data_IF_002480131176
#
_entry.id   IF_002480131176
#
_cell.length_a   1.000
_cell.length_b   1.000
_cell.length_c   1.000
_cell.angle_alpha   90.00
_cell.angle_beta   90.00
_cell.angle_gamma   90.00
#
_symmetry.space_group_name_H-M   'P 1'
#
loop_
_entity.id
_entity.type
_entity.pdbx_description
1 polymer ?
#
# COMPACT_ATOMS: atom_id res chain seq x y z
N UNK A 1 18.19 -3.01 -16.59
CA UNK A 1 16.87 -4.63 -16.42
C UNK A 1 16.18 -3.35 -15.27
N UNK A 2 14.68 -4.24 -15.25
CA UNK A 2 14.04 -4.43 -14.19
C UNK A 2 14.70 -4.40 -12.98
N UNK A 3 14.18 -3.21 -12.07
CA UNK A 3 14.87 -3.32 -10.55
C UNK A 3 13.83 -3.43 -9.52
N UNK A 4 12.87 -2.62 -9.85
CA UNK A 4 11.65 -2.70 -8.92
C UNK A 4 9.99 -3.24 -9.46
N UNK A 5 9.63 -3.92 -8.63
CA UNK A 5 8.20 -4.32 -9.07
C UNK A 5 7.29 -3.82 -7.95
N UNK A 6 5.87 -3.43 -8.25
CA UNK A 6 4.93 -3.37 -7.62
C UNK A 6 4.05 -4.40 -7.55
N UNK A 7 3.43 -4.91 -6.34
CA UNK A 7 2.69 -6.33 -6.28
C UNK A 7 1.35 -5.99 -5.86
N UNK A 8 0.50 -5.84 -6.23
CA UNK A 8 -1.10 -5.84 -6.39
C UNK A 8 -1.35 -6.92 -5.15
N UNK A 9 -1.90 -6.71 -3.56
CA UNK A 9 -2.55 -8.00 -2.78
C UNK A 9 -3.99 -7.49 -2.24
N UNK A 10 -4.85 -8.29 -2.07
CA UNK A 10 -6.26 -7.92 -1.50
C UNK A 10 -5.79 -7.93 0.03
N UNK A 11 -7.05 -7.48 0.69
CA UNK A 11 -6.76 -7.40 1.79
C UNK A 11 -6.80 -9.28 2.99
N UNK A 12 -7.36 -9.92 1.88
CA UNK A 12 -8.18 -11.34 1.60
C UNK A 12 -6.33 -12.28 2.31
N UNK A 13 -5.55 -11.46 1.71
CA UNK A 13 -4.12 -12.37 2.07
C UNK A 13 -4.11 -12.56 3.51
N UNK A 14 -4.41 -11.40 3.98
CA UNK A 14 -4.48 -11.54 5.81
C UNK A 14 -5.75 -12.27 6.19
N UNK A 15 -5.94 -13.50 6.07
CA UNK A 15 -7.07 -14.33 6.56
C UNK A 15 -8.26 -14.31 7.76
N UNK A 16 -6.86 -13.61 8.40
CA UNK A 16 -8.22 -13.55 9.90
C UNK A 16 -8.58 -12.42 9.93
N UNK A 17 -8.55 -11.29 8.40
CA UNK A 17 -9.58 -9.85 8.46
C UNK A 17 -10.71 -10.57 7.91
N UNK A 18 -10.72 -11.69 7.26
CA UNK A 18 -11.93 -12.08 6.25
C UNK A 18 -13.16 -12.23 7.00
N UNK A 19 -14.41 -12.15 6.39
CA UNK A 19 -15.61 -12.52 7.07
C UNK A 19 -15.78 -13.60 6.26
N UNK A 20 -15.63 -15.29 6.84
CA UNK A 20 -15.97 -15.95 6.15
C UNK A 20 -17.35 -16.53 6.02
N UNK A 21 -18.14 -15.96 7.15
CA UNK A 21 -20.00 -15.93 6.67
C UNK A 21 -19.81 -15.29 5.43
N UNK A 22 -19.44 -14.44 4.80
CA UNK A 22 -19.86 -13.45 3.61
C UNK A 22 -18.76 -13.60 2.39
N UNK A 23 -17.72 -13.72 2.61
CA UNK A 23 -16.72 -13.73 1.95
C UNK A 23 -16.01 -14.68 1.70
N UNK A 24 -15.85 -14.82 -0.10
CA UNK A 24 -15.59 -16.47 -0.50
C UNK A 24 -14.05 -16.11 -0.61
N UNK A 25 -13.14 -15.53 -0.50
CA UNK A 25 -11.71 -15.17 -1.03
C UNK A 25 -10.74 -16.33 -0.37
N UNK A 26 -10.10 -16.77 -1.66
CA UNK A 26 -8.82 -18.32 -1.61
C UNK A 26 -7.79 -18.17 -0.26
N UNK A 27 -7.36 -19.05 0.48
CA UNK A 27 -6.44 -19.05 1.32
C UNK A 27 -5.60 -19.87 1.12
N UNK A 28 -4.19 -18.99 1.77
CA UNK A 28 -2.85 -19.80 1.53
C UNK A 28 -2.05 -18.75 0.76
N UNK A 29 -1.96 -17.52 0.46
CA UNK A 29 -1.56 -16.15 -0.35
C UNK A 29 -0.40 -15.83 0.23
N UNK A 30 -0.37 -15.77 1.80
CA UNK A 30 0.76 -15.40 2.62
C UNK A 30 1.98 -16.22 2.03
N UNK A 31 1.69 -17.29 1.95
CA UNK A 31 3.12 -18.55 2.26
C UNK A 31 3.72 -17.91 0.49
N UNK A 32 2.77 -17.85 -0.65
CA UNK A 32 3.44 -17.62 -1.81
C UNK A 32 4.28 -16.88 -2.05
N UNK A 33 3.20 -15.34 -1.49
CA UNK A 33 3.92 -13.77 -1.17
C UNK A 33 5.46 -14.25 -0.56
N UNK A 34 5.59 -14.55 0.87
CA UNK A 34 6.98 -15.10 1.26
C UNK A 34 7.63 -15.52 0.66
N UNK A 35 7.12 -16.33 -0.24
CA UNK A 35 8.37 -17.51 -1.76
C UNK A 35 8.78 -16.77 -2.78
N UNK A 36 7.56 -15.66 -3.20
CA UNK A 36 7.79 -14.72 -4.24
C UNK A 36 8.71 -14.02 -3.58
N UNK A 37 8.59 -13.09 -2.71
CA UNK A 37 9.27 -11.90 -1.81
C UNK A 37 10.86 -12.56 -2.15
N UNK A 38 11.06 -13.55 -1.26
CA UNK A 38 12.43 -13.72 -1.03
C UNK A 38 13.11 -14.68 -2.86
N UNK A 39 12.57 -14.73 -4.11
CA UNK A 39 12.64 -14.70 -5.28
C UNK A 39 13.41 -13.34 -5.93
N UNK A 40 12.15 -12.67 -5.53
CA UNK A 40 12.91 -11.42 -5.72
C UNK A 40 13.81 -10.47 -5.21
N UNK A 41 13.94 -11.17 -3.82
CA UNK A 41 15.40 -10.63 -3.07
C UNK A 41 16.55 -11.36 -3.35
N UNK A 42 16.50 -12.51 -4.15
CA UNK A 42 17.51 -13.78 -4.71
C UNK A 42 18.59 -12.71 -5.84
N UNK A 43 17.11 -11.71 -6.62
CA UNK A 43 17.54 -11.70 -7.61
C UNK A 43 17.34 -10.09 -7.75
N UNK A 44 17.91 -9.51 -6.48
CA UNK A 44 18.20 -7.96 -6.40
C UNK A 44 17.49 -7.18 -6.98
N UNK A 45 15.93 -7.38 -6.91
CA UNK A 45 14.55 -6.71 -7.22
C UNK A 45 13.77 -6.42 -5.89
N UNK A 46 13.80 -4.66 -6.07
CA UNK A 46 13.08 -3.96 -4.66
C UNK A 46 11.48 -4.35 -4.70
N UNK A 47 10.72 -4.17 -3.82
CA UNK A 47 9.59 -3.82 -4.04
C UNK A 47 8.55 -2.98 -3.11
N UNK A 48 7.39 -2.99 -3.90
CA UNK A 48 6.21 -2.17 -3.47
C UNK A 48 5.08 -3.48 -3.29
N UNK A 49 4.90 -3.31 -1.73
CA UNK A 49 3.31 -3.79 -1.58
C UNK A 49 2.25 -2.64 -1.59
N UNK A 50 1.24 -3.35 -2.68
CA UNK A 50 0.59 -2.58 -3.13
C UNK A 50 -0.39 -2.94 -2.37
N UNK A 51 -2.03 -2.35 -1.84
CA UNK A 51 -3.17 -2.92 -0.92
C UNK A 51 -4.23 -2.29 -1.83
N UNK A 52 -4.25 -3.30 -3.22
CA UNK A 52 -5.02 -3.45 -4.33
C UNK A 52 -6.91 -3.39 -4.37
N UNK A 53 -6.62 -4.52 -3.31
CA UNK A 53 -8.02 -4.75 -3.06
C UNK A 53 -8.55 -4.51 -1.45
N UNK A 54 -9.57 -3.26 -1.03
CA UNK A 54 -9.73 -2.88 0.15
C UNK A 54 -10.75 -3.96 0.80
N UNK A 55 -11.08 -3.74 1.80
CA UNK A 55 -11.70 -4.27 2.68
C UNK A 55 -13.63 -3.55 2.23
N UNK A 56 -13.86 -4.13 1.60
CA UNK A 56 -15.48 -3.56 1.38
C UNK A 56 -15.61 -2.77 0.08
N UNK A 57 -14.52 -3.28 -1.16
CA UNK A 57 -14.81 -2.54 -1.89
C UNK A 57 -14.19 -1.05 -2.28
N UNK A 58 -13.21 -0.64 -2.96
CA UNK A 58 -12.92 0.80 -2.95
C UNK A 58 -13.58 1.78 -4.27
N UNK A 59 -14.23 0.92 -5.19
CA UNK A 59 -14.34 1.33 -6.77
C UNK A 59 -15.09 0.70 -7.39
N UNK A 60 -16.62 1.07 -7.64
CA UNK A 60 -17.27 0.32 -8.18
C UNK A 60 -17.24 -0.47 -9.22
N UNK A 61 -17.64 -1.86 -9.65
CA UNK A 61 -18.06 -2.30 -10.83
C UNK A 61 -16.33 -2.50 -11.39
N UNK A 62 -15.37 -2.50 -10.53
CA UNK A 62 -13.76 -3.06 -11.24
C UNK A 62 -13.40 -4.56 -10.45
N UNK A 63 -12.69 -5.07 -11.55
CA UNK A 63 -12.78 -6.44 -11.04
C UNK A 63 -11.53 -6.43 -9.83
N UNK A 64 -10.32 -5.70 -10.08
CA UNK A 64 -9.29 -5.26 -9.37
C UNK A 64 -9.66 -5.05 -7.80
N UNK A 65 -10.71 -4.89 -7.37
CA UNK A 65 -10.93 -4.22 -6.02
C UNK A 65 -11.75 -6.11 -5.68
N UNK A 66 -10.88 -6.84 -6.03
CA UNK A 66 -11.58 -8.47 -5.63
C UNK A 66 -13.11 -8.70 -5.52
N UNK A 67 -13.57 -7.88 -5.89
CA UNK A 67 -15.35 -8.45 -5.76
C UNK A 67 -16.14 -7.17 -6.70
N UNK A 68 -16.45 -7.34 -7.60
CA UNK A 68 -16.77 -6.91 -8.86
C UNK A 68 -18.63 -6.13 -8.70
N UNK A 69 -18.71 -5.61 -7.79
CA UNK A 69 -20.12 -4.66 -7.59
C UNK A 69 -20.05 -3.83 -7.46
N UNK A 70 -21.18 -2.84 -7.71
CA UNK A 70 -21.77 -1.30 -7.65
C UNK A 70 -21.83 -1.02 -6.45
N UNK A 71 -21.82 -2.24 -5.04
CA UNK A 71 -21.97 -1.55 -3.98
C UNK A 71 -20.89 -1.57 -2.98
N UNK A 72 -20.49 -0.04 -2.90
CA UNK A 72 -18.76 0.29 -2.57
C UNK A 72 -19.32 0.47 -0.86
N UNK A 73 -18.52 -0.13 -0.15
CA UNK A 73 -18.79 0.02 1.58
C UNK A 73 -17.38 0.53 2.19
N UNK A 74 -16.03 0.52 1.14
CA UNK A 74 -15.28 1.66 1.66
C UNK A 74 -14.96 2.53 2.38
N UNK A 75 -15.83 3.60 1.59
CA UNK A 75 -15.93 4.77 2.63
C UNK A 75 -17.31 5.10 3.11
N UNK A 76 -18.36 3.95 3.81
CA UNK A 76 -19.42 4.20 4.13
C UNK A 76 -18.85 4.63 5.87
N UNK A 77 -18.65 5.81 6.27
CA UNK A 77 -18.89 5.98 7.83
C UNK A 77 -20.18 5.68 8.40
N UNK A 78 -19.93 5.21 9.43
CA UNK A 78 -19.50 4.41 10.29
C UNK A 78 -19.04 2.73 10.49
N UNK A 79 -18.73 1.93 9.38
CA UNK A 79 -18.46 0.65 9.73
C UNK A 79 -16.79 0.89 10.00
N UNK A 80 -16.88 1.06 11.23
CA UNK A 80 -15.45 1.17 11.75
C UNK A 80 -14.26 -0.37 10.74
N UNK A 81 -15.23 -1.46 11.04
CA UNK A 81 -15.19 -2.61 10.16
C UNK A 81 -14.10 -2.48 9.00
N UNK A 82 -14.52 -2.03 7.94
CA UNK A 82 -13.58 -1.68 7.05
C UNK A 82 -12.38 -1.13 6.37
N UNK A 83 -12.79 0.05 7.47
CA UNK A 83 -11.39 1.05 7.67
C UNK A 83 -10.66 0.19 8.76
N UNK A 84 -10.55 -0.52 9.76
CA UNK A 84 -10.00 -0.93 10.83
C UNK A 84 -9.33 -2.35 10.13
N UNK A 85 -10.31 -3.20 9.51
CA UNK A 85 -9.57 -4.10 8.81
C UNK A 85 -8.90 -3.86 7.56
N UNK A 86 -8.68 -2.63 7.03
CA UNK A 86 -7.54 -2.48 6.35
C UNK A 86 -6.54 -1.69 7.00
N UNK A 87 -6.25 -1.00 8.17
CA UNK A 87 -5.72 -0.57 9.17
C UNK A 87 -4.86 -1.99 9.59
N UNK A 88 -5.71 -3.10 10.19
CA UNK A 88 -4.72 -4.26 10.65
C UNK A 88 -3.85 -4.81 9.65
N UNK A 89 -4.70 -4.18 8.29
CA UNK A 89 -3.91 -5.26 7.15
C UNK A 89 -2.41 -4.44 7.26
N UNK A 90 -2.50 -3.28 7.20
CA UNK A 90 -1.31 -2.15 7.32
C UNK A 90 -0.47 -2.44 8.54
N UNK A 91 -0.97 -2.79 9.57
CA UNK A 91 -0.22 -3.15 10.49
C UNK A 91 0.91 -4.28 10.82
N UNK A 92 0.11 -5.65 9.93
CA UNK A 92 0.01 -6.80 9.86
C UNK A 92 1.32 -6.55 8.45
N UNK A 93 1.45 -6.28 7.31
CA UNK A 93 2.03 -5.98 6.33
C UNK A 93 3.27 -5.08 6.57
N UNK A 94 3.36 -4.35 7.62
CA UNK A 94 4.35 -3.39 7.91
C UNK A 94 5.45 -4.63 8.51
N UNK A 95 4.74 -5.19 9.31
CA UNK A 95 5.44 -5.63 10.29
C UNK A 95 6.11 -7.29 10.06
N UNK A 96 5.45 -7.84 8.68
CA UNK A 96 5.91 -8.74 8.03
C UNK A 96 7.13 -8.25 7.60
N UNK A 97 7.09 -7.07 6.81
CA UNK A 97 8.17 -6.35 5.91
C UNK A 97 9.21 -5.87 6.32
N UNK A 98 9.05 -5.55 8.24
CA UNK A 98 10.62 -5.33 8.69
C UNK A 98 10.73 -6.58 9.41
N UNK A 99 10.06 -7.68 9.51
CA UNK A 99 10.49 -8.77 10.86
C UNK A 99 11.02 -10.22 9.56
N UNK A 100 10.11 -10.13 8.55
CA UNK A 100 10.60 -11.27 8.04
C UNK A 100 11.78 -11.50 6.81
N UNK A 101 12.88 -11.96 7.07
CA UNK A 101 13.79 -11.96 6.52
C UNK A 101 13.55 -11.97 4.77
N UNK A 102 12.21 -12.63 4.24
CA UNK A 102 11.86 -13.17 3.08
C UNK A 102 11.40 -11.69 2.12
N UNK A 103 10.81 -10.77 3.02
CA UNK A 103 10.50 -9.41 3.39
C UNK A 103 11.59 -8.40 3.25
N UNK A 104 12.91 -8.73 3.09
CA UNK A 104 13.64 -6.97 3.06
C UNK A 104 14.39 -6.77 1.92
N UNK A 105 13.43 -6.87 0.50
CA UNK A 105 13.59 -5.75 -0.69
C UNK A 105 12.13 -4.97 -0.50
N UNK A 106 11.18 -5.69 -0.21
CA UNK A 106 10.01 -4.49 0.54
C UNK A 106 10.60 -3.27 1.25
N UNK A 107 10.42 -2.15 0.50
CA UNK A 107 10.93 -0.52 0.76
C UNK A 107 9.26 0.69 0.65
N UNK A 108 8.62 -0.02 0.00
CA UNK A 108 7.57 0.56 0.44
C UNK A 108 6.39 -0.01 0.35
N UNK A 109 4.89 0.46 1.22
CA UNK A 109 3.78 -0.20 1.68
C UNK A 109 2.53 1.39 0.59
N UNK A 110 2.15 0.89 -0.44
CA UNK A 110 0.68 1.62 -0.92
C UNK A 110 -0.66 1.67 0.25
N UNK A 111 -0.97 2.72 0.54
CA UNK A 111 -2.43 2.67 1.02
C UNK A 111 -3.88 2.19 0.75
N UNK A 112 -3.97 2.76 -0.90
CA UNK A 112 -4.99 2.40 -1.48
C UNK A 112 -4.63 2.11 -3.29
N UNK A 113 -5.33 1.07 -3.71
CA UNK A 113 -4.44 1.16 -5.07
C UNK A 113 -6.45 2.09 -5.68
N UNK A 114 -6.18 2.76 -6.70
CA UNK A 114 -7.39 3.50 -7.55
C UNK A 114 -8.56 3.61 -7.13
N UNK A 115 -8.76 4.67 -5.88
CA UNK A 115 -10.00 4.99 -5.55
C UNK A 115 -10.50 5.41 -6.14
N UNK A 116 -12.03 5.94 -5.91
CA UNK A 116 -13.11 6.53 -6.34
C UNK A 116 -12.41 8.24 -7.14
N UNK A 117 -12.64 8.59 -8.35
CA UNK A 117 -11.89 9.76 -8.49
C UNK A 117 -12.30 11.03 -8.46
N UNK A 118 -13.87 10.97 -8.08
CA UNK A 118 -15.12 11.63 -7.42
C UNK A 118 -14.42 11.85 -6.20
N UNK A 119 -14.14 13.20 -5.52
CA UNK A 119 -13.65 13.28 -3.98
C UNK A 119 -15.05 13.21 -3.38
N UNK A 120 -15.74 13.74 -3.67
CA UNK A 120 -17.43 13.89 -2.94
C UNK A 120 -17.73 12.38 -2.98
N UNK A 121 -17.69 11.00 -3.36
CA UNK A 121 -17.72 9.86 -3.11
C UNK A 121 -16.85 9.39 -2.05
N UNK A 122 -15.92 9.71 -1.60
CA UNK A 122 -14.90 9.33 -0.57
C UNK A 122 -14.91 9.67 0.57
N UNK A 123 -15.79 9.95 0.58
CA UNK A 123 -16.11 11.11 2.50
C UNK A 123 -15.27 10.29 3.66
N UNK A 124 -14.07 10.83 4.22
CA UNK A 124 -12.98 10.69 5.01
C UNK A 124 -11.62 9.91 4.54
N UNK A 125 -11.47 9.87 3.12
CA UNK A 125 -10.35 8.97 2.87
C UNK A 125 -8.90 9.68 3.18
N UNK A 126 -9.01 11.11 3.15
CA UNK A 126 -7.83 11.57 3.76
C UNK A 126 -7.53 11.40 4.96
N UNK A 127 -8.98 11.18 5.68
CA UNK A 127 -8.92 10.87 7.44
C UNK A 127 -7.89 9.47 7.19
N UNK A 128 -8.34 8.73 6.55
CA UNK A 128 -7.88 7.14 6.53
C UNK A 128 -6.26 7.36 5.76
N UNK A 129 -6.02 8.15 4.64
CA UNK A 129 -4.87 8.03 4.41
C UNK A 129 -3.88 8.42 5.90
N UNK A 130 -4.10 9.23 7.04
CA UNK A 130 -3.75 9.71 7.84
C UNK A 130 -3.38 8.60 8.59
N UNK A 131 -4.27 7.91 9.05
CA UNK A 131 -4.58 6.54 9.96
C UNK A 131 -3.63 5.44 9.62
N UNK A 132 -3.15 5.55 8.09
CA UNK A 132 -2.53 4.30 7.23
C UNK A 132 -1.07 5.03 7.40
N UNK A 133 -0.82 6.11 7.41
CA UNK A 133 0.72 6.16 7.74
C UNK A 133 0.87 6.01 9.00
N UNK A 134 0.18 6.64 10.29
CA UNK A 134 0.45 6.77 11.74
C UNK A 134 0.39 5.11 11.93
N UNK A 135 -0.73 3.84 11.23
CA UNK A 135 0.29 2.59 11.96
C UNK A 135 1.21 2.16 11.16
N UNK A 136 1.68 2.97 9.81
CA UNK A 136 3.19 2.44 9.64
C UNK A 136 4.09 2.53 10.93
N UNK A 137 3.96 4.32 11.25
CA UNK A 137 4.81 4.44 11.77
C UNK A 137 5.21 4.20 13.50
N UNK A 138 3.30 3.48 14.20
CA UNK A 138 3.34 3.17 15.07
C UNK A 138 4.46 1.63 15.41
N UNK A 139 4.05 0.88 13.88
CA UNK A 139 5.00 -0.72 14.04
C UNK A 139 6.53 -0.07 14.01
N UNK A 140 6.73 1.00 13.25
CA UNK A 140 8.12 1.36 13.11
C UNK A 140 8.67 1.70 14.47
N UNK A 141 8.03 3.02 15.50
CA UNK A 141 8.42 2.87 16.84
C UNK A 141 8.39 2.02 17.24
N UNK A 142 7.46 1.41 17.35
CA UNK A 142 7.71 -0.34 18.15
C UNK A 142 8.69 -0.72 17.95
N UNK A 143 8.87 -0.98 16.93
CA UNK A 143 10.60 -2.25 16.40
C UNK A 143 11.96 -1.05 17.09
N UNK A 144 11.74 -0.02 17.22
CA UNK A 144 13.00 1.23 17.89
C UNK A 144 13.09 1.74 16.77
N UNK A 145 12.65 1.52 15.21
CA UNK A 145 12.77 3.08 13.91
C UNK A 145 12.24 3.63 14.11
N UNK A 146 13.48 4.89 14.22
CA UNK A 146 13.11 6.37 14.55
C UNK A 146 12.27 7.06 13.32
N UNK A 147 11.42 8.05 13.66
CA UNK A 147 10.89 8.88 12.41
C UNK A 147 11.13 10.44 13.49
N UNK A 148 12.01 11.12 12.06
CA UNK A 148 12.19 12.73 12.72
C UNK A 148 11.05 13.01 12.55
N UNK A 149 9.48 12.83 12.30
CA UNK A 149 8.41 13.23 12.40
C UNK A 149 7.86 13.54 13.75
N UNK A 150 8.16 11.92 14.31
CA UNK A 150 7.40 11.27 15.57
C UNK A 150 8.01 10.58 16.29
N UNK A 151 8.29 10.73 17.89
CA UNK A 151 8.36 9.61 18.42
C UNK A 151 7.61 9.01 19.57
N UNK A 152 7.97 7.87 19.93
CA UNK A 152 6.48 7.20 21.24
C UNK A 152 6.93 7.83 22.20
N UNK A 153 6.00 7.69 22.79
CA UNK A 153 5.30 8.59 24.23
C UNK A 153 5.49 7.34 25.28
N UNK A 154 5.33 6.24 24.90
CA UNK A 154 5.01 4.95 26.03
C UNK A 154 6.86 4.21 25.41
N UNK A 155 7.11 3.80 26.97
CA UNK A 155 8.31 2.82 27.07
C UNK A 155 8.16 1.66 26.89
N UNK A 156 8.71 0.88 25.88
CA UNK A 156 8.62 -0.42 25.29
C UNK A 156 9.58 -1.48 26.20
N UNK A 157 9.41 -2.56 27.00
CA UNK A 157 9.59 -3.10 28.26
C UNK A 157 10.42 -5.14 27.87
N UNK A 158 9.71 -5.23 26.35
CA UNK A 158 9.84 -6.41 26.34
C UNK A 158 10.52 -6.71 24.76
N UNK A 159 10.90 -7.52 24.35
CA UNK A 159 11.92 -7.98 23.20
C UNK A 159 10.67 -8.46 22.54
N UNK A 160 9.98 -8.81 22.74
CA UNK A 160 8.84 -10.23 21.94
C UNK A 160 7.75 -9.11 21.35
N UNK A 161 7.79 -9.00 19.91
CA UNK A 161 7.34 -7.70 19.26
C UNK A 161 5.48 -7.80 19.48
N UNK A 162 5.05 -9.18 19.56
CA UNK A 162 3.36 -8.62 19.95
C UNK A 162 3.60 -8.06 21.00
N UNK A 163 3.96 -8.12 22.11
CA UNK A 163 3.66 -7.76 23.51
C UNK A 163 3.78 -6.33 23.81
N UNK A 164 5.10 -6.02 22.85
CA UNK A 164 5.58 -4.88 22.34
C UNK A 164 4.40 -3.94 21.83
N UNK A 165 3.65 -4.46 20.77
CA UNK A 165 2.56 -4.00 20.18
C UNK A 165 1.51 -3.68 20.80
N UNK A 166 1.09 -4.66 21.44
CA UNK A 166 -0.40 -4.71 22.69
C UNK A 166 0.04 -3.14 23.52
N UNK A 167 1.32 -3.00 23.93
CA UNK A 167 1.72 -2.54 24.86
C UNK A 167 1.38 -0.28 24.40
N UNK A 168 1.95 -0.96 23.20
CA UNK A 168 1.98 0.61 22.67
C UNK A 168 0.61 0.73 22.24
N UNK A 169 -0.25 0.45 21.73
CA UNK A 169 -1.81 0.56 21.47
C UNK A 169 -2.62 0.49 22.81
N UNK A 170 -1.87 -0.23 23.69
CA UNK A 170 -3.18 0.57 25.48
C UNK A 170 -2.37 1.60 26.08
N UNK A 171 -1.22 1.91 25.68
CA UNK A 171 -0.34 3.02 26.46
C UNK A 171 -0.33 4.53 25.55
N UNK A 172 -0.24 4.40 24.50
CA UNK A 172 0.09 5.61 23.59
C UNK A 172 -0.74 6.43 23.89
N UNK A 173 -0.31 7.78 23.52
CA UNK A 173 -1.66 9.03 22.90
C UNK A 173 -1.37 10.07 21.69
N UNK A 174 0.17 9.30 21.21
CA UNK A 174 0.00 9.90 20.08
C UNK A 174 -0.50 9.66 19.27
N UNK A 175 -1.58 8.22 18.76
CA UNK A 175 -2.09 7.91 17.88
C UNK A 175 -3.27 7.54 18.30
N UNK A 176 -4.32 7.88 17.09
CA UNK A 176 -5.40 8.18 17.56
C UNK A 176 -6.03 6.13 17.74
N UNK A 177 -7.92 6.50 18.15
CA UNK A 177 -8.37 4.90 18.85
C UNK A 177 -8.42 4.35 17.19
N UNK A 178 -8.56 4.85 16.23
CA UNK A 178 -8.70 3.56 15.05
C UNK A 178 -7.33 2.80 14.89
N UNK A 179 -6.26 3.83 15.01
CA UNK A 179 -4.64 3.26 15.02
C UNK A 179 -4.60 2.21 15.95
N UNK A 180 -4.75 2.98 17.66
CA UNK A 180 -4.36 1.69 18.36
C UNK A 180 -5.55 0.58 18.45
N UNK A 181 -6.45 0.43 17.96
CA UNK A 181 -7.46 -0.73 18.15
C UNK A 181 -6.78 -1.74 16.96
N UNK A 182 -6.57 -1.02 15.63
CA UNK A 182 -6.09 -2.04 14.86
C UNK A 182 -4.53 -2.39 15.10
N UNK A 183 -3.70 -1.92 15.92
CA UNK A 183 -2.52 -2.49 16.48
C UNK A 183 -2.76 -3.66 17.05
N UNK A 184 -3.94 -3.50 18.02
CA UNK A 184 -4.65 -4.15 18.81
C UNK A 184 -4.80 -5.82 18.24
N UNK A 185 -5.75 -5.41 17.44
CA UNK A 185 -6.39 -6.77 17.05
C UNK A 185 -5.23 -7.31 15.94
N UNK A 186 -4.14 -6.42 15.01
CA UNK A 186 -2.81 -7.16 14.34
C UNK A 186 -2.36 -8.21 15.16
N UNK A 187 -2.28 -7.92 16.59
CA UNK A 187 -1.50 -8.52 17.82
C UNK A 187 -1.83 -10.01 17.83
N UNK A 188 -2.92 -10.58 17.95
CA UNK A 188 -3.09 -11.90 17.76
C UNK A 188 -3.05 -12.66 16.36
N UNK A 189 -3.17 -11.76 14.97
CA UNK A 189 -3.44 -12.36 13.61
C UNK A 189 -1.10 -12.41 13.65
N UNK A 190 -0.81 -11.37 14.31
CA UNK A 190 1.06 -11.82 13.89
C UNK A 190 1.32 -13.25 14.87
N UNK A 191 1.30 -13.36 15.55
CA UNK A 191 1.01 -14.69 16.32
C UNK A 191 0.82 -15.80 15.95
N UNK A 192 -0.13 -15.57 15.04
CA UNK A 192 -0.59 -16.69 13.74
C UNK A 192 0.32 -17.25 13.09
N UNK A 193 0.66 -15.82 12.24
CA UNK A 193 1.34 -15.52 10.91
C UNK A 193 2.87 -15.95 11.08
N UNK A 194 3.17 -15.19 12.51
CA UNK A 194 4.57 -16.18 13.01
C UNK A 194 4.86 -17.41 12.89
N UNK A 195 4.13 -18.66 13.53
CA UNK A 195 3.52 -20.03 12.97
C UNK A 195 3.67 -20.45 11.63
N UNK A 196 2.93 -20.02 11.15
CA UNK A 196 2.46 -20.13 9.43
C UNK A 196 3.69 -20.02 8.98
N UNK A 197 4.21 -19.01 8.78
CA UNK A 197 5.28 -18.26 7.97
C UNK A 197 7.14 -18.50 8.36
N UNK A 198 6.79 -19.34 10.19
CA UNK A 198 8.12 -19.80 10.47
C UNK A 198 8.91 -18.53 10.62
N UNK A 199 8.50 -17.10 11.19
CA UNK A 199 8.86 -16.19 11.81
C UNK A 199 9.06 -15.83 13.14
N UNK A 200 10.63 -16.15 13.82
CA UNK A 200 10.66 -16.24 15.09
C UNK A 200 10.49 -15.06 15.66
N UNK A 201 11.19 -13.92 14.86
CA UNK A 201 11.42 -12.70 14.86
C UNK A 201 10.25 -11.58 15.39
N UNK A 202 8.81 -12.37 14.89
CA UNK A 202 7.57 -12.04 15.88
C UNK A 202 7.98 -11.94 17.19
N UNK A 203 8.42 -13.39 17.67
CA UNK A 203 8.24 -13.52 19.13
C UNK A 203 8.84 -13.19 19.69
N UNK A 204 10.60 -12.51 19.00
CA UNK A 204 11.53 -12.22 19.71
C UNK A 204 12.17 -11.30 19.15
N UNK A 205 12.58 -10.09 18.60
CA UNK A 205 12.76 -9.16 17.78
C UNK A 205 14.84 -9.37 17.67
N UNK A 206 15.15 -9.71 19.20
CA UNK A 206 16.57 -10.26 19.29
C UNK A 206 16.85 -10.48 17.84
N UNK A 207 15.86 -11.81 17.29
CA UNK A 207 16.47 -13.17 16.52
C UNK A 207 15.76 -12.38 15.47
N UNK A 208 15.49 -11.25 14.95
CA UNK A 208 15.97 -10.57 13.29
C UNK A 208 17.14 -10.16 12.96
N UNK A 209 17.81 -11.10 13.27
CA UNK A 209 19.41 -10.98 13.16
C UNK A 209 19.76 -11.18 11.05
N UNK A 210 20.44 -10.64 10.41
CA UNK A 210 20.20 -10.75 8.88
C UNK A 210 19.62 -9.35 8.32
N UNK A 211 18.27 -8.93 8.79
CA UNK A 211 17.40 -7.66 8.22
C UNK A 211 18.68 -6.27 8.33
N UNK A 212 18.60 -6.05 7.09
CA UNK A 212 19.35 -4.75 7.24
C UNK A 212 19.29 -3.57 8.24
N UNK A 213 19.99 -2.35 8.49
CA UNK A 213 19.56 -1.40 9.24
C UNK A 213 18.49 -1.38 9.18
N UNK A 214 17.50 -1.28 9.64
CA UNK A 214 15.92 -0.49 9.89
C UNK A 214 15.69 0.79 9.63
N UNK A 215 15.39 1.22 8.29
CA UNK A 215 14.87 2.25 7.93
C UNK A 215 13.40 2.18 8.25
N UNK A 216 12.88 3.50 8.18
CA UNK A 216 11.79 3.81 7.86
C UNK A 216 10.90 3.19 6.41
N UNK A 217 9.61 2.41 6.25
CA UNK A 217 9.07 2.33 4.94
C UNK A 217 8.95 3.57 4.34
N UNK A 218 8.59 3.65 3.24
CA UNK A 218 8.17 4.62 2.71
C UNK A 218 6.79 4.07 2.35
N UNK A 219 5.54 5.03 2.67
CA UNK A 219 4.30 4.99 2.81
C UNK A 219 3.78 5.78 1.21
N UNK A 220 2.99 5.37 0.69
CA UNK A 220 2.71 5.58 -0.73
C UNK A 220 1.40 5.49 -1.20
N UNK A 221 0.52 6.43 -2.39
CA UNK A 221 -0.63 6.44 -2.44
C UNK A 221 -0.79 6.78 -3.65
N UNK A 222 -1.77 6.64 -4.12
CA UNK A 222 -2.02 7.66 -5.57
C UNK A 222 -2.14 9.20 -5.70
N UNK A 223 -1.38 9.79 -6.49
CA UNK A 223 -1.12 11.31 -6.10
C UNK A 223 -2.95 11.89 -6.17
N UNK A 224 -2.89 13.38 -5.75
CA UNK A 224 -3.67 14.16 -5.43
C UNK A 224 -4.35 14.34 -6.78
N UNK A 225 -3.92 14.21 -7.92
CA UNK A 225 -4.62 14.70 -9.23
C UNK A 225 -5.10 12.84 -9.82
N UNK A 226 -5.01 12.16 -8.69
CA UNK A 226 -6.02 10.88 -9.30
C UNK A 226 -7.46 11.10 -8.88
N UNK A 227 -7.59 12.13 -7.77
CA UNK A 227 -9.34 12.52 -7.76
C UNK A 227 -9.34 14.29 -8.30
N UNK A 228 -10.91 14.23 -8.30
CA UNK A 228 -11.23 15.44 -8.82
C UNK A 228 -12.33 16.05 -8.02
N UNK A 229 -12.86 17.07 -8.07
CA UNK A 229 -13.79 18.10 -6.68
C UNK A 229 -13.30 17.95 -5.72
N UNK A 230 -12.26 18.98 -5.48
CA UNK A 230 -11.83 19.19 -4.19
C UNK A 230 -10.96 17.98 -3.16
N UNK A 231 -9.86 17.37 -3.49
CA UNK A 231 -9.51 15.71 -2.86
C UNK A 231 -9.08 16.22 -1.66
N UNK A 232 -8.48 15.35 -0.90
CA UNK A 232 -7.23 15.35 -0.08
C UNK A 232 -5.75 14.84 -0.40
N UNK A 233 -5.10 16.58 -0.12
CA UNK A 233 -4.04 15.59 -0.30
C UNK A 233 -3.51 14.66 0.45
N UNK A 234 -2.53 13.83 -0.57
CA UNK A 234 -1.72 12.37 0.57
C UNK A 234 -0.43 13.01 0.94
N UNK A 235 -0.11 14.01 0.32
CA UNK A 235 1.08 14.79 0.56
C UNK A 235 0.73 15.43 2.66
N UNK A 236 -0.58 15.72 2.79
CA UNK A 236 -0.90 16.14 3.94
C UNK A 236 -0.92 15.19 5.05
N UNK A 237 -0.48 13.59 4.78
CA UNK A 237 -0.33 12.51 5.88
C UNK A 237 1.25 12.16 5.97
N UNK A 238 1.99 13.43 5.17
CA UNK A 238 3.56 12.82 5.38
C UNK A 238 3.81 12.68 6.95
N UNK A 239 4.78 11.57 7.55
CA UNK A 239 5.58 11.45 8.38
C UNK A 239 5.85 10.30 8.22
N UNK A 240 7.73 10.65 8.31
CA UNK A 240 8.28 10.00 7.50
C UNK A 240 8.39 10.45 5.80
N UNK A 241 9.36 8.83 5.32
CA UNK A 241 9.38 8.98 3.74
C UNK A 241 7.74 8.68 2.79
N UNK A 242 7.61 9.38 1.66
CA UNK A 242 6.56 9.16 1.17
C UNK A 242 6.80 9.12 -0.05
N UNK A 243 5.91 8.28 -0.91
CA UNK A 243 6.00 8.41 -2.42
C UNK A 243 4.47 8.63 -3.51
N UNK A 244 4.75 8.90 -4.61
CA UNK A 244 3.34 9.18 -4.70
C UNK A 244 3.24 8.13 -6.06
N UNK A 245 1.78 7.62 -6.38
CA UNK A 245 1.71 6.52 -7.84
C UNK A 245 0.93 7.39 -8.57
N UNK A 246 0.58 6.96 -10.26
CA UNK A 246 0.06 7.94 -10.84
C UNK A 246 -0.07 6.49 -11.81
N UNK A 247 -1.05 6.10 -12.66
CA UNK A 247 -1.53 5.18 -13.45
C UNK A 247 -1.90 5.88 -14.77
N UNK A 248 -1.38 5.35 -16.18
CA UNK A 248 -1.52 5.75 -17.23
C UNK A 248 -1.81 5.11 -18.50
N UNK A 249 -3.29 5.49 -18.63
CA UNK A 249 -3.93 4.43 -19.49
C UNK A 249 -4.62 5.38 -20.92
N UNK A 250 -3.96 5.30 -21.99
CA UNK A 250 -4.29 6.16 -23.24
C UNK A 250 -5.85 5.23 -23.81
N UNK A 251 -5.72 4.14 -23.07
CA UNK A 251 -7.22 3.23 -24.26
C UNK A 251 -8.07 3.43 -23.71
N UNK A 252 -8.00 4.16 -22.12
CA UNK A 252 -9.36 5.10 -21.72
C UNK A 252 -10.09 6.34 -22.27
N UNK A 253 -8.88 7.36 -22.99
CA UNK A 253 -9.29 8.24 -23.83
C UNK A 253 -9.12 9.16 -22.75
N UNK A 254 -9.13 10.58 -23.16
CA UNK A 254 -8.83 11.52 -22.69
C UNK A 254 -7.53 12.47 -22.70
N UNK A 255 -6.61 11.61 -22.62
CA UNK A 255 -5.20 11.64 -22.56
C UNK A 255 -4.50 12.23 -23.77
N UNK A 256 -5.02 11.82 -25.01
CA UNK A 256 -4.43 11.96 -25.85
C UNK A 256 -5.40 11.25 -27.80
N UNK A 257 -5.39 12.03 -28.90
CA UNK A 257 -6.33 11.40 -30.12
C UNK A 257 -5.54 10.02 -30.10
N UNK A 258 -6.38 9.66 -30.90
CA UNK A 258 -6.10 7.71 -31.21
C UNK A 258 -5.49 7.73 -32.24
N UNK A 259 -4.19 7.98 -32.09
CA UNK A 259 -3.22 7.72 -33.28
C UNK A 259 -2.22 7.31 -32.72
N UNK A 260 -1.30 6.73 -33.61
CA UNK A 260 0.33 7.13 -33.24
C UNK A 260 1.05 7.88 -32.74
N UNK A 261 1.10 9.04 -34.07
CA UNK A 261 1.54 10.02 -33.67
C UNK A 261 1.40 10.99 -32.04
N UNK A 262 -0.08 11.03 -31.93
CA UNK A 262 -0.51 11.61 -30.87
C UNK A 262 -0.26 11.13 -28.41
N UNK A 263 0.13 9.64 -29.37
CA UNK A 263 0.44 8.77 -28.38
C UNK A 263 2.15 9.12 -28.06
N UNK A 264 2.73 8.99 -28.97
CA UNK A 264 4.21 9.25 -28.75
C UNK A 264 4.50 10.57 -28.42
N UNK A 265 3.72 11.94 -28.72
CA UNK A 265 3.82 12.98 -28.55
C UNK A 265 3.65 13.42 -27.08
N UNK A 266 2.11 12.35 -27.00
CA UNK A 266 1.73 12.76 -25.59
C UNK A 266 2.46 12.56 -24.36
N UNK A 267 3.30 11.05 -24.39
CA UNK A 267 4.51 10.44 -23.64
C UNK A 267 5.29 11.13 -23.11
N UNK A 268 6.13 11.96 -24.49
CA UNK A 268 7.57 12.42 -24.58
C UNK A 268 7.25 13.90 -23.60
N UNK A 269 6.01 14.67 -23.62
CA UNK A 269 5.79 15.81 -23.12
C UNK A 269 5.19 16.00 -22.27
N UNK A 270 4.65 14.85 -21.57
CA UNK A 270 3.88 14.71 -20.35
C UNK A 270 4.58 15.32 -19.14
N UNK A 271 4.00 16.33 -18.91
CA UNK A 271 4.14 17.44 -17.29
C UNK A 271 4.04 16.85 -15.99
N UNK A 272 3.54 16.06 -15.89
CA UNK A 272 2.38 15.21 -14.66
C UNK A 272 3.49 15.22 -13.21
N UNK A 273 4.89 14.94 -13.28
CA UNK A 273 5.63 14.54 -12.80
C UNK A 273 6.05 15.85 -11.83
N UNK A 274 6.50 17.01 -12.81
CA UNK A 274 6.59 18.53 -12.57
C UNK A 274 5.62 19.10 -12.06
N UNK A 275 3.77 18.44 -12.47
CA UNK A 275 2.60 19.11 -11.95
C UNK A 275 2.61 18.82 -10.06
N UNK A 276 2.27 17.48 -10.23
CA UNK A 276 2.29 17.05 -9.01
C UNK A 276 3.51 17.38 -7.70
N UNK A 277 4.76 17.74 -8.47
CA UNK A 277 5.69 17.62 -7.36
C UNK A 277 5.35 19.45 -6.58
N UNK A 278 4.84 20.41 -7.89
CA UNK A 278 4.34 21.63 -6.94
C UNK A 278 3.50 21.23 -5.84
N UNK A 279 2.50 20.61 -6.23
CA UNK A 279 1.29 19.84 -5.03
C UNK A 279 2.00 19.38 -4.04
N UNK A 280 3.16 19.02 -4.12
CA UNK A 280 3.44 18.16 -2.69
C UNK A 280 3.70 16.69 -3.01
N UNK A 281 3.62 16.38 -4.19
CA UNK A 281 3.43 14.97 -4.55
C UNK A 281 4.81 14.67 -5.22
N UNK A 282 5.52 14.06 -4.31
CA UNK A 282 7.11 13.70 -5.20
C UNK A 282 7.93 13.06 -4.08
N UNK A 283 8.50 12.07 -4.01
CA UNK A 283 8.52 11.57 -5.70
C UNK A 283 7.25 10.61 -6.44
N UNK A 284 7.25 11.18 -7.28
CA UNK A 284 6.00 10.28 -7.88
C UNK A 284 6.58 9.57 -9.53
N UNK A 285 5.66 8.37 -9.31
CA UNK A 285 6.12 7.13 -10.22
C UNK A 285 5.07 7.00 -11.22
N UNK A 286 4.90 6.21 -11.85
CA UNK A 286 4.21 5.08 -12.83
C UNK A 286 4.18 4.33 -12.75
N UNK A 287 3.09 3.64 -11.56
CA UNK A 287 3.00 2.10 -10.46
C UNK A 287 2.18 1.45 -12.11
N UNK A 288 1.31 1.68 -12.88
CA UNK A 288 0.74 0.84 -13.71
C UNK A 288 0.81 1.90 -15.32
N UNK A 289 0.83 1.14 -16.40
CA UNK A 289 0.46 1.49 -17.53
C UNK A 289 0.39 0.21 -18.03
N UNK A 290 -0.35 0.98 -19.58
CA UNK A 290 -1.13 -0.06 -20.74
C UNK A 290 -0.14 -0.01 -22.07
N UNK A 291 -0.20 -1.52 -22.76
CA UNK A 291 -0.23 -1.37 -23.84
C UNK A 291 -1.38 -1.19 -25.02
N UNK A 292 -2.19 -1.25 -24.06
CA UNK A 292 -3.51 -1.26 -24.99
C UNK A 292 -4.19 -0.12 -25.83
N UNK A 293 -4.40 0.33 -27.13
CA UNK A 293 -4.36 1.72 -27.63
C UNK A 293 -6.25 1.70 -28.26
N UNK A 294 -6.32 2.65 -28.66
CA UNK A 294 -7.94 3.38 -29.08
C UNK A 294 -8.11 3.04 -30.32
N UNK A 295 -6.74 2.48 -31.41
CA UNK A 295 -6.77 2.74 -32.68
C UNK A 295 -5.98 1.04 -33.08
N UNK A 296 -6.62 0.34 -34.20
CA UNK A 296 -5.28 -0.73 -34.75
C UNK A 296 -4.26 -0.90 -34.99
N UNK A 297 -3.24 -0.56 -33.80
CA UNK A 297 -1.75 -0.47 -33.42
C UNK A 297 -1.09 -1.66 -34.51
N UNK A 298 0.18 -1.04 -34.86
CA UNK A 298 0.83 -2.05 -35.64
C UNK A 298 2.19 -2.71 -34.98
N UNK A 299 2.48 -3.76 -34.84
CA UNK A 299 3.34 -4.60 -33.88
C UNK A 299 5.08 -3.65 -33.53
N UNK A 300 5.16 -3.15 -35.03
CA UNK A 300 6.46 -1.96 -34.98
C UNK A 300 5.96 -0.90 -34.16
N UNK A 301 4.75 -0.08 -34.17
CA UNK A 301 4.17 0.60 -32.76
C UNK A 301 4.08 0.50 -31.64
N UNK A 302 3.48 -0.51 -31.33
CA UNK A 302 3.84 -1.51 -29.84
C UNK A 302 4.96 -1.59 -29.53
N UNK A 303 6.21 -1.81 -30.28
CA UNK A 303 7.91 -2.06 -29.59
C UNK A 303 7.89 -0.27 -29.53
N UNK A 304 8.06 0.15 -30.16
CA UNK A 304 7.96 1.84 -30.31
C UNK A 304 7.19 2.21 -28.81
N UNK A 305 5.93 1.77 -28.70
CA UNK A 305 5.03 2.20 -27.02
C UNK A 305 5.43 1.83 -25.85
N UNK A 306 6.04 0.66 -26.06
CA UNK A 306 6.54 -0.15 -25.06
C UNK A 306 7.49 0.28 -24.44
N UNK A 307 8.50 0.93 -25.50
CA UNK A 307 10.06 1.35 -24.98
C UNK A 307 10.03 3.01 -24.44
N UNK A 308 8.88 3.82 -25.41
CA UNK A 308 8.38 5.32 -24.52
C UNK A 308 7.83 5.10 -22.99
N UNK A 309 6.94 4.21 -22.80
CA UNK A 309 6.70 4.24 -21.21
C UNK A 309 8.01 3.48 -20.22
N UNK A 310 8.79 3.16 -20.73
CA UNK A 310 9.81 2.99 -19.57
C UNK A 310 10.45 4.13 -19.28
#
# INVERSE_FOLDING_TARGET
>A
GINTVRIPLGFWIVEQIVNRETEFYAEGGIVYLQSGLKMLSDAGIQVILDHHALPGVQTSDQSFTGNCTDNVQFYASPTAYNYERALIWTAVMTTLAHLDPNFNTVFAIEAVNEPIMDADETPGYGYFQKNFVDTVRAVELTLGIPDPGLTLDTSITTTNFTAALGQVASTTTIFNTNVTEALAAATPILLELAMQLSIPAILDTSLASGIASRSTLWTTFMDVDWQYDDPPNPADAAIGPQGYDNHLYYSFGGVADANPTAYMESICNLDRVQADAVQGDTPLWFGEWGLPTQFDATDAFLYMWADAQK
#
